data_IF_344137790212
#
_entry.id   IF_344137790212
#
_cell.length_a   1.000
_cell.length_b   1.000
_cell.length_c   1.000
_cell.angle_alpha   90.00
_cell.angle_beta   90.00
_cell.angle_gamma   90.00
#
_symmetry.space_group_name_H-M   'P 1'
#
loop_
_entity.id
_entity.type
_entity.pdbx_description
1 polymer ?
#
# COMPACT_ATOMS: atom_id res chain seq x y z
N UNK A 1 2.69 17.21 -8.06
CA UNK A 1 1.70 17.47 -7.66
C UNK A 1 0.73 16.30 -7.73
N UNK A 2 -0.16 15.35 -6.65
CA UNK A 2 -0.85 14.79 -6.99
C UNK A 2 -2.19 15.39 -6.39
N UNK A 3 -3.14 13.78 -6.61
CA UNK A 3 -4.60 14.44 -5.85
C UNK A 3 -5.22 13.54 -5.48
N UNK A 4 -5.61 13.82 -4.34
CA UNK A 4 -6.45 12.93 -3.04
C UNK A 4 -7.86 13.03 -3.43
N UNK A 5 -8.51 12.00 -3.99
CA UNK A 5 -10.55 11.98 -3.99
C UNK A 5 -10.75 12.44 -2.58
N UNK A 6 -11.87 12.84 -2.67
CA UNK A 6 -12.78 12.58 -0.85
C UNK A 6 -13.06 10.98 -1.04
N UNK A 7 -12.78 11.24 0.27
CA UNK A 7 -12.56 9.37 1.13
C UNK A 7 -12.02 9.72 2.36
N UNK A 8 -11.61 8.12 3.41
CA UNK A 8 -11.30 8.48 4.60
C UNK A 8 -9.80 8.74 4.82
N UNK A 9 -9.93 8.79 6.23
CA UNK A 9 -8.21 9.23 6.29
C UNK A 9 -7.26 8.20 6.24
N UNK A 10 -8.09 6.94 6.15
CA UNK A 10 -7.22 5.53 6.39
C UNK A 10 -6.51 5.56 4.90
N UNK A 11 -7.67 5.57 3.93
CA UNK A 11 -7.62 5.70 2.39
C UNK A 11 -6.72 6.90 2.18
N UNK A 12 -6.64 7.63 2.46
CA UNK A 12 -5.67 8.89 2.32
C UNK A 12 -4.22 8.42 2.77
N UNK A 13 -3.89 8.16 3.98
CA UNK A 13 -2.44 7.69 4.67
C UNK A 13 -2.41 6.58 3.64
N UNK A 14 -2.85 5.87 3.51
CA UNK A 14 -2.35 4.20 2.45
C UNK A 14 -1.97 5.02 1.12
N UNK A 15 -2.73 5.37 0.61
CA UNK A 15 -2.31 6.46 -0.69
C UNK A 15 -0.99 7.07 -0.46
N UNK A 16 -0.99 8.15 0.39
CA UNK A 16 0.22 8.78 0.95
C UNK A 16 1.56 7.56 0.99
N UNK A 17 1.72 6.77 1.82
CA UNK A 17 2.50 5.74 2.05
C UNK A 17 2.62 4.98 0.68
N UNK A 18 1.90 4.34 0.20
CA UNK A 18 2.46 4.07 -0.90
C UNK A 18 3.24 4.17 -2.05
N UNK A 19 2.35 5.86 -2.00
CA UNK A 19 3.32 6.76 -2.94
C UNK A 19 4.62 7.21 -2.67
N UNK A 20 4.86 7.43 -1.38
CA UNK A 20 6.63 7.45 -0.79
C UNK A 20 7.14 6.07 -0.42
N UNK A 21 6.58 5.03 -0.60
CA UNK A 21 6.97 3.85 0.04
C UNK A 21 7.13 3.17 1.28
N UNK A 22 5.86 4.00 2.11
CA UNK A 22 6.41 4.16 3.27
C UNK A 22 5.39 2.65 3.75
N UNK A 23 5.83 2.58 5.42
CA UNK A 23 4.60 1.78 6.31
C UNK A 23 3.83 2.39 7.14
N UNK A 24 2.66 2.59 7.49
CA UNK A 24 1.82 3.34 8.76
C UNK A 24 1.46 2.33 9.40
N UNK A 25 2.72 2.39 10.35
CA UNK A 25 1.72 1.54 11.99
C UNK A 25 1.24 2.18 12.98
N UNK A 26 0.37 1.29 13.50
CA UNK A 26 0.08 2.05 15.22
C UNK A 26 -0.46 0.86 15.79
N UNK A 27 0.00 -0.21 15.56
CA UNK A 27 0.03 -2.05 16.30
C UNK A 27 0.46 -1.87 17.82
N UNK A 28 1.30 -1.16 17.97
CA UNK A 28 2.00 -0.96 19.22
C UNK A 28 1.76 0.45 20.10
N UNK A 29 1.25 1.58 19.48
CA UNK A 29 1.12 2.51 20.15
C UNK A 29 -0.01 3.46 19.42
N UNK A 30 -0.89 4.63 20.52
CA UNK A 30 -1.80 5.54 20.22
C UNK A 30 -1.62 6.12 19.16
N UNK A 31 0.14 6.38 18.49
CA UNK A 31 0.28 6.86 17.44
C UNK A 31 0.70 6.80 16.30
N UNK A 32 0.19 6.94 15.46
CA UNK A 32 0.53 6.80 13.99
C UNK A 32 1.86 7.36 13.41
N UNK A 33 2.63 6.28 13.14
CA UNK A 33 4.35 6.58 12.31
C UNK A 33 4.17 6.13 11.24
N UNK A 34 4.91 6.75 10.22
CA UNK A 34 5.16 6.19 9.00
C UNK A 34 6.92 6.46 8.87
N UNK A 35 6.84 5.03 8.08
CA UNK A 35 8.91 4.93 8.28
C UNK A 35 8.84 4.35 6.67
N UNK A 36 10.29 4.24 6.42
CA UNK A 36 10.39 3.56 5.53
C UNK A 36 10.46 2.43 5.90
N UNK A 37 10.11 1.57 4.62
CA UNK A 37 9.63 0.15 4.67
C UNK A 37 11.41 -0.53 5.28
N UNK A 38 11.44 -1.58 6.55
CA UNK A 38 13.24 -1.76 6.93
C UNK A 38 13.89 -2.59 5.95
N UNK A 39 15.17 -1.87 5.37
CA UNK A 39 15.47 -2.26 4.08
C UNK A 39 16.75 -3.68 4.98
N UNK A 40 16.87 -4.11 5.87
CA UNK A 40 17.63 -5.63 6.76
C UNK A 40 16.53 -5.92 7.41
N UNK A 41 17.08 -7.31 7.53
CA UNK A 41 16.03 -8.41 8.95
C UNK A 41 16.60 -7.75 10.23
N UNK A 42 15.26 -7.90 10.98
CA UNK A 42 15.49 -6.73 11.94
C UNK A 42 15.72 -8.05 13.58
N UNK A 43 15.04 -9.55 12.75
CA UNK A 43 15.18 -11.13 13.35
C UNK A 43 15.23 -12.18 12.61
N UNK A 44 15.14 -13.16 13.58
CA UNK A 44 14.78 -14.44 12.86
C UNK A 44 13.49 -15.14 13.57
N UNK A 45 12.86 -15.60 13.68
CA UNK A 45 11.32 -16.57 13.64
C UNK A 45 11.72 -18.14 13.88
N UNK A 46 12.96 -18.66 14.63
CA UNK A 46 13.32 -19.97 14.89
C UNK A 46 12.13 -20.88 15.05
N UNK A 47 11.97 -22.19 14.36
CA UNK A 47 11.63 -23.32 14.51
C UNK A 47 10.83 -23.55 15.97
N UNK A 48 11.17 -23.44 16.93
CA UNK A 48 11.15 -24.18 17.99
C UNK A 48 10.16 -22.63 18.94
N UNK A 49 9.86 -21.53 17.87
CA UNK A 49 8.70 -20.63 18.28
C UNK A 49 7.57 -20.80 17.77
N UNK A 50 7.34 -21.83 16.66
CA UNK A 50 6.43 -22.15 16.04
C UNK A 50 5.50 -22.91 16.16
N UNK A 51 4.62 -23.50 16.04
CA UNK A 51 3.92 -24.68 16.19
C UNK A 51 3.77 -24.93 15.01
N UNK A 52 3.77 -26.20 15.02
CA UNK A 52 3.23 -27.23 13.46
C UNK A 52 2.48 -27.37 13.56
N UNK A 53 1.11 -27.51 13.79
CA UNK A 53 -0.25 -27.13 13.41
C UNK A 53 -0.65 -25.81 12.97
N UNK A 54 -1.20 -26.05 12.13
CA UNK A 54 -1.56 -24.30 11.03
C UNK A 54 -0.40 -24.21 10.45
N UNK A 55 0.78 -24.52 10.50
CA UNK A 55 1.70 -23.90 9.54
C UNK A 55 1.49 -24.28 7.85
N UNK A 56 1.62 -23.13 7.11
CA UNK A 56 1.50 -23.60 5.52
C UNK A 56 2.40 -22.93 4.94
N UNK A 57 2.85 -23.10 3.71
CA UNK A 57 3.89 -22.70 2.83
C UNK A 57 2.99 -22.50 1.76
N UNK A 58 2.80 -21.14 1.05
CA UNK A 58 2.50 -20.92 -0.62
C UNK A 58 3.06 -20.66 -1.25
N UNK A 59 3.42 -20.77 -2.33
CA UNK A 59 4.07 -20.07 -3.55
C UNK A 59 3.00 -18.91 -4.18
N UNK A 60 2.92 -17.89 -4.36
CA UNK A 60 2.31 -17.14 -4.63
C UNK A 60 2.56 -16.72 -6.68
N UNK A 61 1.08 -16.49 -7.56
CA UNK A 61 1.87 -16.32 -8.84
C UNK A 61 3.46 -15.75 -9.37
N UNK A 62 3.64 -15.92 -10.24
CA UNK A 62 5.27 -15.00 -10.73
C UNK A 62 4.38 -13.71 -11.75
N UNK A 63 4.82 -12.70 -10.60
CA UNK A 63 4.01 -11.27 -11.91
C UNK A 63 5.52 -11.14 -12.64
N UNK A 64 5.17 -10.90 -14.00
CA UNK A 64 6.20 -10.48 -15.15
C UNK A 64 5.88 -9.55 -15.57
N UNK A 65 5.41 -8.78 -15.17
CA UNK A 65 5.50 -7.15 -14.91
C UNK A 65 4.34 -5.98 -14.51
N UNK A 66 4.77 -5.09 -13.92
CA UNK A 66 3.76 -3.84 -13.61
C UNK A 66 3.88 -2.87 -14.23
N UNK A 67 2.27 -2.64 -14.58
CA UNK A 67 1.53 -0.85 -15.17
C UNK A 67 1.34 -0.31 -13.84
N UNK A 68 2.35 1.15 -14.07
CA UNK A 68 1.41 2.13 -13.01
C UNK A 68 1.25 3.27 -14.20
N UNK A 69 -0.10 3.67 -13.84
CA UNK A 69 -1.31 5.14 -14.10
C UNK A 69 -0.31 5.62 -13.46
N UNK A 70 0.39 6.24 -13.70
CA UNK A 70 1.14 8.07 -13.65
C UNK A 70 -0.06 8.98 -13.56
N UNK A 71 -0.22 10.14 -12.91
CA UNK A 71 -0.98 11.09 -12.62
C UNK A 71 -0.65 12.42 -12.84
N UNK A 72 -0.94 13.20 -13.73
CA UNK A 72 -0.06 14.87 -13.91
C UNK A 72 -1.84 15.53 -14.28
N UNK A 73 -1.08 16.01 -12.65
CA UNK A 73 -2.38 17.61 -12.68
C UNK A 73 -2.27 18.86 -13.07
N UNK A 74 -2.68 19.47 -13.70
CA UNK A 74 -2.45 20.84 -14.58
C UNK A 74 -3.94 21.62 -14.80
N UNK A 75 -3.53 23.05 -14.21
CA UNK A 75 -4.71 23.62 -14.02
C UNK A 75 -5.20 23.94 -15.44
N UNK A 76 -6.19 24.13 -15.56
CA UNK A 76 -7.02 24.83 -16.71
C UNK A 76 -7.24 26.51 -16.81
N UNK A 77 -6.52 26.85 -18.35
CA UNK A 77 -6.83 28.41 -17.81
C UNK A 77 -7.93 29.20 -17.63
N UNK A 78 -9.00 28.37 -18.27
CA UNK A 78 -10.52 29.04 -17.59
C UNK A 78 -10.95 28.32 -16.75
N UNK A 79 -12.22 29.08 -16.00
CA UNK A 79 -12.91 28.60 -15.08
C UNK A 79 -14.04 28.42 -15.47
N UNK A 80 -13.97 27.50 -14.46
CA UNK A 80 -15.54 26.25 -14.93
C UNK A 80 -16.67 26.24 -13.91
N UNK A 81 -17.65 26.14 -14.08
CA UNK A 81 -18.57 25.81 -12.91
C UNK A 81 -18.10 24.43 -11.94
N UNK A 82 -18.40 24.40 -11.21
CA UNK A 82 -17.41 23.12 -9.73
C UNK A 82 -19.16 22.49 -9.01
N UNK A 83 -19.43 23.65 -8.86
CA UNK A 83 -20.85 23.64 -7.48
C UNK A 83 -21.69 24.57 -8.09
N UNK A 84 -23.12 24.07 -8.18
CA UNK A 84 -24.62 24.67 -8.34
C UNK A 84 -25.59 24.10 -7.66
N UNK A 85 -26.04 25.27 -7.25
CA UNK A 85 -27.77 24.21 -6.12
C UNK A 85 -27.95 25.71 -5.54
N UNK A 86 -29.29 25.25 -5.08
CA UNK A 86 -30.19 26.04 -4.67
C UNK A 86 -30.28 25.98 -2.83
N UNK A 87 -29.79 27.08 -1.89
CA UNK A 87 -28.98 26.87 -0.31
C UNK A 87 -30.50 27.87 0.47
N UNK A 88 -30.39 27.07 1.49
CA UNK A 88 -31.04 27.85 2.45
C UNK A 88 -30.06 28.98 3.42
N UNK A 89 -30.58 29.81 3.96
CA UNK A 89 -29.29 30.48 5.06
C UNK A 89 -28.62 29.65 5.68
N UNK A 90 -27.47 29.89 5.89
CA UNK A 90 -26.77 29.02 6.51
C UNK A 90 -25.05 28.45 6.09
N UNK A 91 -24.79 28.24 7.08
CA UNK A 91 -22.93 27.70 6.05
C UNK A 91 -23.00 25.98 6.23
N UNK A 92 -22.80 25.80 4.79
CA UNK A 92 -22.45 24.92 3.92
C UNK A 92 -20.84 24.47 3.84
N UNK A 93 -20.55 23.21 3.87
CA UNK A 93 -19.56 22.75 3.03
C UNK A 93 -19.53 21.96 2.06
N UNK A 94 -19.63 22.13 1.03
CA UNK A 94 -19.43 22.14 -0.45
C UNK A 94 -18.62 21.01 -1.42
N UNK A 95 -18.87 20.17 -1.84
CA UNK A 95 -17.84 19.16 -2.63
C UNK A 95 -17.56 19.41 -3.91
N UNK A 96 -16.86 19.93 -4.93
CA UNK A 96 -16.67 20.49 -6.37
C UNK A 96 -16.97 19.56 -7.00
N UNK A 97 -17.47 18.73 -8.21
CA UNK A 97 -17.42 17.66 -8.97
C UNK A 97 -16.08 17.69 -9.62
N UNK A 98 -15.25 17.93 -9.34
CA UNK A 98 -13.58 18.22 -9.98
C UNK A 98 -12.70 19.14 -9.30
N UNK A 99 -11.18 18.26 -8.91
CA UNK A 99 -10.40 19.06 -8.32
C UNK A 99 -10.07 20.95 -8.84
N UNK A 100 -9.63 21.74 -7.95
CA UNK A 100 -10.04 22.99 -8.42
C UNK A 100 -8.80 23.85 -8.03
N UNK A 101 -8.39 24.76 -8.57
CA UNK A 101 -6.88 25.86 -7.69
C UNK A 101 -8.19 26.43 -7.21
N UNK A 102 -7.30 26.22 -5.01
CA UNK A 102 -8.31 27.15 -4.46
C UNK A 102 -8.47 28.36 -4.10
N UNK A 103 -7.14 29.08 -5.07
CA UNK A 103 -7.76 30.50 -5.11
C UNK A 103 -8.03 31.20 -5.84
N UNK A 104 -8.28 30.24 -7.20
CA UNK A 104 -8.88 31.00 -8.15
C UNK A 104 -10.76 30.59 -7.94
N UNK A 105 -11.30 29.97 -7.10
CA UNK A 105 -12.60 30.09 -6.48
C UNK A 105 -13.14 31.53 -6.63
N UNK A 106 -14.57 31.36 -7.48
CA UNK A 106 -15.70 32.53 -7.18
C UNK A 106 -16.89 32.11 -7.11
N UNK A 107 -17.27 33.12 -5.96
CA UNK A 107 -18.76 32.33 -5.74
C UNK A 107 -19.57 33.44 -5.68
N UNK A 108 -20.71 33.19 -6.57
CA UNK A 108 -22.20 34.06 -6.78
C UNK A 108 -23.35 33.19 -5.79
N UNK A 109 -24.03 34.20 -5.24
CA UNK A 109 -24.78 33.82 -4.41
C UNK A 109 -24.82 33.44 -2.72
N UNK A 110 -23.26 33.43 -2.25
CA UNK A 110 -23.11 33.01 -1.23
C UNK A 110 -21.71 33.91 -0.55
N UNK A 111 -20.71 33.67 0.59
CA UNK A 111 -19.83 34.33 0.77
C UNK A 111 -19.09 32.98 1.25
N UNK A 112 -17.54 33.51 0.89
CA UNK A 112 -16.95 31.98 0.36
C UNK A 112 -16.02 32.27 2.22
N UNK A 113 -16.13 30.99 2.81
CA UNK A 113 -15.62 31.47 4.47
C UNK A 113 -14.41 30.27 4.84
N UNK A 114 -14.25 29.28 2.97
CA UNK A 114 -13.03 28.47 3.51
C UNK A 114 -12.78 27.82 2.13
N UNK A 115 -11.72 27.46 1.75
CA UNK A 115 -11.22 27.08 0.54
C UNK A 115 -10.40 25.82 0.59
N UNK A 116 -10.40 25.37 -0.54
CA UNK A 116 -9.95 23.82 -0.75
C UNK A 116 -9.64 23.16 -2.13
N UNK A 117 -8.91 22.28 -2.05
CA UNK A 117 -9.48 21.78 -3.55
C UNK A 117 -9.93 21.05 -4.18
N UNK A 118 -11.14 20.34 -3.23
CA UNK A 118 -12.03 19.20 -3.43
C UNK A 118 -13.26 19.87 -2.86
N UNK A 119 -13.25 21.20 -2.35
CA UNK A 119 -14.41 21.74 -1.67
C UNK A 119 -14.03 22.77 -0.86
N UNK A 120 -15.72 23.44 -0.43
CA UNK A 120 -15.51 25.17 -0.15
C UNK A 120 -16.31 25.19 1.10
N UNK A 121 -16.30 26.03 1.99
CA UNK A 121 -17.25 26.10 2.74
C UNK A 121 -17.77 27.80 2.46
N UNK A 122 -19.28 27.66 2.47
CA UNK A 122 -20.10 28.71 1.67
C UNK A 122 -21.06 29.19 3.19
N UNK A 123 -20.78 30.55 3.15
CA UNK A 123 -21.80 31.08 4.09
C UNK A 123 -22.63 31.72 3.27
N UNK A 124 -24.36 31.17 3.71
CA UNK A 124 -25.65 32.05 2.71
C UNK A 124 -26.62 32.77 3.90
N UNK A 125 -26.73 33.61 3.64
CA UNK A 125 -27.20 34.92 3.95
C UNK A 125 -28.64 35.22 3.24
N UNK A 126 -28.68 34.69 2.42
CA UNK A 126 -30.41 34.61 1.78
C UNK A 126 -30.49 33.50 1.00
N UNK A 127 -31.51 33.10 1.10
CA UNK A 127 -32.06 31.61 0.56
C UNK A 127 -31.90 32.07 -1.20
N UNK A 128 -31.18 31.37 -2.15
CA UNK A 128 -31.21 31.19 -3.42
C UNK A 128 -30.21 30.57 -4.30
N UNK A 129 -30.23 30.52 -5.56
CA UNK A 129 -29.12 30.13 -6.24
C UNK A 129 -28.02 30.70 -5.80
N UNK A 130 -26.76 29.16 -5.33
CA UNK A 130 -25.75 29.54 -5.37
C UNK A 130 -25.11 28.58 -6.61
N UNK A 131 -23.64 29.78 -6.78
CA UNK A 131 -22.62 28.88 -7.65
C UNK A 131 -21.42 29.29 -7.67
N UNK A 132 -20.35 27.87 -7.65
CA UNK A 132 -19.03 27.84 -7.30
C UNK A 132 -18.62 27.80 -8.73
N UNK A 133 -17.24 28.77 -9.34
CA UNK A 133 -16.70 28.70 -10.34
C UNK A 133 -15.50 28.68 -9.76
N UNK A 134 -14.53 27.88 -10.97
CA UNK A 134 -13.34 27.93 -10.48
C UNK A 134 -12.29 27.04 -11.49
N UNK A 135 -11.04 27.53 -11.30
CA UNK A 135 -9.94 26.98 -12.38
C UNK A 135 -10.20 25.07 -12.03
N UNK A 136 -10.25 24.38 -12.74
CA UNK A 136 -10.16 22.79 -12.85
C UNK A 136 -8.91 22.67 -12.97
N UNK A 137 -9.14 21.53 -12.28
CA UNK A 137 -7.25 20.43 -12.68
C UNK A 137 -7.54 19.55 -13.47
N UNK A 138 -7.19 19.43 -14.66
CA UNK A 138 -7.28 17.98 -15.78
C UNK A 138 -6.02 16.91 -15.42
N UNK A 139 -6.70 15.95 -15.06
CA UNK A 139 -5.43 14.92 -14.77
C UNK A 139 -5.08 14.39 -16.35
N UNK A 140 -3.53 14.61 -16.61
CA UNK A 140 -3.50 13.29 -18.08
C UNK A 140 -2.31 12.07 -16.80
N UNK A 141 -3.25 11.28 -18.17
CA UNK A 141 -2.53 9.71 -17.51
C UNK A 141 -1.34 9.53 -18.17
N UNK A 142 -0.21 9.17 -17.55
CA UNK A 142 0.80 8.31 -18.63
C UNK A 142 0.98 6.68 -17.94
N UNK A 143 0.94 5.54 -19.04
CA UNK A 143 1.14 4.44 -17.98
C UNK A 143 2.78 4.35 -18.37
N UNK A 144 3.19 3.67 -17.32
CA UNK A 144 4.54 3.43 -16.87
C UNK A 144 4.75 1.77 -16.96
N UNK A 145 5.37 1.13 -18.04
CA UNK A 145 5.15 -0.93 -18.11
C UNK A 145 6.92 -1.35 -17.31
N UNK A 146 6.46 -1.92 -16.77
CA UNK A 146 8.40 -2.40 -15.93
C UNK A 146 7.85 -3.85 -16.14
N UNK A 147 9.36 -4.39 -16.79
CA UNK A 147 8.76 -6.07 -16.90
C UNK A 147 10.24 -6.43 -15.78
N UNK A 148 9.69 -7.44 -14.87
CA UNK A 148 10.54 -7.71 -13.72
C UNK A 148 11.53 -8.49 -15.25
N UNK A 149 12.63 -8.61 -13.75
CA UNK A 149 14.12 -9.33 -14.06
C UNK A 149 14.43 -10.74 -14.26
N UNK A 150 15.17 -11.10 -14.54
CA UNK A 150 15.60 -12.61 -14.84
C UNK A 150 14.08 -13.75 -14.69
N UNK A 151 13.45 -13.46 -15.65
CA UNK A 151 11.91 -14.47 -15.75
C UNK A 151 12.67 -16.01 -16.32
N UNK A 152 11.97 -16.72 -15.89
CA UNK A 152 11.88 -18.61 -16.37
C UNK A 152 11.79 -18.33 -17.90
N UNK A 153 12.04 -18.96 -18.96
CA UNK A 153 12.01 -18.99 -20.07
C UNK A 153 10.34 -19.27 -20.41
N UNK A 154 9.96 -19.76 -19.56
CA UNK A 154 8.12 -20.55 -19.96
C UNK A 154 7.55 -19.50 -19.09
N UNK A 155 7.88 -18.12 -18.49
CA UNK A 155 7.21 -17.79 -18.05
C UNK A 155 5.37 -17.04 -18.88
N UNK A 156 4.45 -17.16 -17.88
CA UNK A 156 3.62 -16.93 -18.76
C UNK A 156 3.58 -15.44 -18.57
N UNK A 157 2.82 -14.54 -19.41
CA UNK A 157 2.56 -12.86 -19.57
C UNK A 157 1.22 -12.72 -17.88
N UNK A 158 1.69 -12.14 -16.46
CA UNK A 158 0.64 -11.65 -16.03
C UNK A 158 1.50 -10.72 -15.42
N UNK A 159 0.30 -9.85 -15.86
CA UNK A 159 0.53 -8.35 -15.46
C UNK A 159 0.19 -7.64 -14.61
N UNK A 160 0.24 -7.13 -13.58
CA UNK A 160 -0.55 -6.51 -12.54
C UNK A 160 -0.53 -4.63 -12.58
N UNK A 161 -1.47 -4.14 -12.78
CA UNK A 161 -1.84 -2.89 -13.52
C UNK A 161 -2.43 -2.08 -11.87
N UNK A 162 -1.58 -1.16 -11.86
CA UNK A 162 -1.46 -0.04 -10.89
C UNK A 162 -2.08 1.19 -11.36
N UNK A 163 -3.66 1.32 -10.59
CA UNK A 163 -4.38 2.51 -11.58
C UNK A 163 -5.05 3.42 -10.49
N UNK A 164 -5.23 3.32 -9.56
CA UNK A 164 -5.48 3.96 -8.23
C UNK A 164 -4.47 4.92 -7.51
N UNK A 165 -3.58 4.92 -8.24
CA UNK A 165 -2.72 5.60 -7.36
C UNK A 165 -2.24 7.01 -8.00
N UNK A 166 -3.29 7.89 -7.65
CA UNK A 166 -3.48 9.36 -7.62
C UNK A 166 -2.86 10.19 -7.48
N UNK A 167 -1.49 9.88 -6.75
CA UNK A 167 -0.36 10.71 -5.64
C UNK A 167 0.77 10.37 -6.80
N UNK A 168 0.88 9.13 -7.79
CA UNK A 168 2.07 8.92 -8.48
C UNK A 168 2.17 9.90 -9.17
N UNK A 169 3.36 11.05 -9.47
CA UNK A 169 3.10 11.36 -10.70
C UNK A 169 4.59 10.61 -11.54
N UNK A 170 4.59 11.05 -13.17
CA UNK A 170 5.57 10.22 -13.78
C UNK A 170 6.89 10.30 -13.51
N UNK A 171 7.26 11.24 -12.94
CA UNK A 171 8.82 10.92 -12.25
C UNK A 171 8.87 10.18 -11.29
N UNK A 172 8.07 9.59 -10.51
CA UNK A 172 8.08 8.66 -9.44
C UNK A 172 7.32 7.39 -10.10
N UNK A 173 7.20 6.89 -11.21
CA UNK A 173 6.20 6.14 -12.10
C UNK A 173 7.47 4.85 -11.69
N UNK A 174 8.66 5.07 -12.45
CA UNK A 174 9.30 3.70 -12.33
C UNK A 174 9.68 3.47 -10.61
N UNK A 175 10.29 4.38 -10.07
CA UNK A 175 10.44 3.79 -8.79
C UNK A 175 9.22 3.19 -7.90
N UNK A 176 7.75 3.57 -8.55
CA UNK A 176 6.57 2.87 -7.65
C UNK A 176 6.48 1.52 -8.18
N UNK A 177 6.90 1.66 -9.60
CA UNK A 177 6.54 0.08 -10.50
C UNK A 177 8.17 -1.04 -9.94
N UNK A 178 9.14 -0.67 -9.75
CA UNK A 178 10.32 -1.27 -9.03
C UNK A 178 9.96 -1.98 -7.71
N UNK A 179 9.40 -0.83 -6.77
CA UNK A 179 9.10 -1.25 -5.72
C UNK A 179 8.01 -2.60 -5.64
N UNK A 180 6.67 -2.22 -6.34
CA UNK A 180 5.63 -3.21 -6.84
C UNK A 180 6.52 -4.27 -7.07
N UNK A 181 7.35 -4.31 -8.11
CA UNK A 181 7.59 -5.65 -8.60
C UNK A 181 8.80 -6.37 -7.82
N UNK A 182 9.61 -5.50 -6.64
CA UNK A 182 10.34 -6.27 -6.12
C UNK A 182 9.51 -7.15 -4.63
N UNK A 183 8.42 -6.41 -4.38
CA UNK A 183 7.12 -6.94 -3.47
C UNK A 183 6.49 -8.20 -3.81
N UNK A 184 6.28 -8.39 -4.98
CA UNK A 184 5.52 -9.85 -5.67
C UNK A 184 6.61 -10.41 -6.16
N UNK A 185 8.34 -10.13 -6.02
CA UNK A 185 8.76 -11.20 -6.73
C UNK A 185 9.14 -12.25 -5.40
N UNK A 186 8.76 -11.49 -4.43
CA UNK A 186 8.70 -12.17 -3.04
C UNK A 186 7.57 -13.42 -2.75
N UNK A 187 7.43 -14.25 -3.32
CA UNK A 187 6.48 -15.53 -3.82
C UNK A 187 6.22 -16.10 -2.95
N UNK A 188 7.37 -16.58 -1.29
CA UNK A 188 6.99 -17.69 -0.54
C UNK A 188 6.29 -16.71 0.45
N UNK A 189 4.76 -17.35 0.74
CA UNK A 189 3.89 -16.87 1.88
C UNK A 189 3.84 -18.09 2.94
N UNK A 190 4.08 -17.15 4.04
CA UNK A 190 4.12 -18.68 5.17
C UNK A 190 3.72 -17.91 6.22
N UNK A 191 2.40 -18.98 6.52
CA UNK A 191 1.82 -18.58 7.62
C UNK A 191 1.66 -19.68 8.39
N UNK A 192 1.49 -19.19 9.92
CA UNK A 192 2.13 -19.95 10.92
C UNK A 192 1.47 -19.22 12.40
N UNK A 193 1.36 -20.60 13.31
CA UNK A 193 1.10 -19.39 14.60
C UNK A 193 2.40 -19.60 15.27
N UNK A 194 3.03 -18.73 16.24
CA UNK A 194 3.47 -18.87 17.34
C UNK A 194 4.14 -18.51 18.24
N UNK A 195 4.77 -18.61 19.31
CA UNK A 195 4.97 -17.68 20.55
C UNK A 195 5.57 -16.44 19.64
N UNK A 196 4.47 -15.11 20.21
CA UNK A 196 4.64 -13.55 20.30
C UNK A 196 6.43 -13.46 20.66
N UNK A 197 6.80 -11.96 20.25
CA UNK A 197 7.62 -11.46 21.08
C UNK A 197 7.71 -10.06 20.59
N UNK A 198 9.01 -9.13 20.22
CA UNK A 198 8.51 -7.91 19.90
C UNK A 198 8.47 -7.31 18.05
N UNK A 199 7.66 -8.89 17.56
CA UNK A 199 7.78 -8.10 15.86
C UNK A 199 6.71 -7.60 15.42
N UNK A 200 6.77 -6.43 15.19
CA UNK A 200 6.06 -5.37 14.29
C UNK A 200 5.56 -6.07 13.01
N UNK A 201 4.11 -5.53 12.40
CA UNK A 201 3.76 -5.66 11.07
C UNK A 201 4.91 -4.92 10.31
N UNK A 202 5.35 -5.10 9.18
CA UNK A 202 6.30 -4.82 8.21
C UNK A 202 8.26 -4.79 9.00
N UNK A 203 8.27 -5.76 9.64
CA UNK A 203 9.44 -5.96 9.82
C UNK A 203 9.81 -7.21 8.94
N UNK A 204 11.47 -6.81 8.63
CA UNK A 204 11.66 -7.71 8.00
C UNK A 204 12.05 -8.92 9.01
N UNK A 205 12.05 -9.98 8.54
CA UNK A 205 12.56 -11.72 9.22
C UNK A 205 13.17 -12.35 8.42
N UNK A 206 14.18 -12.63 8.59
CA UNK A 206 14.33 -14.11 9.15
C UNK A 206 13.54 -15.76 9.62
N UNK A 207 12.57 -16.56 8.43
CA UNK A 207 11.75 -17.34 9.45
C UNK A 207 12.13 -18.84 8.77
N UNK A 208 12.55 -19.51 9.67
CA UNK A 208 12.89 -21.55 9.59
C UNK A 208 11.70 -21.83 9.42
N UNK A 209 11.86 -22.47 8.65
CA UNK A 209 11.05 -23.91 8.60
C UNK A 209 10.63 -25.01 9.14
N UNK A 210 9.49 -26.14 9.05
CA UNK A 210 10.04 -26.87 9.95
C UNK A 210 11.20 -28.13 9.21
N UNK A 211 10.92 -27.72 8.00
CA UNK A 211 12.01 -28.21 6.92
C UNK A 211 12.94 -27.74 6.92
N UNK A 212 13.95 -26.67 7.99
CA UNK A 212 15.20 -26.58 7.91
C UNK A 212 14.81 -25.49 6.74
N UNK A 213 14.53 -24.82 5.82
CA UNK A 213 14.30 -24.26 5.01
C UNK A 213 14.30 -22.89 5.57
N UNK A 214 14.78 -21.38 4.85
CA UNK A 214 15.08 -20.11 5.72
C UNK A 214 14.36 -19.62 4.67
N UNK A 215 13.41 -18.11 5.34
CA UNK A 215 12.29 -17.74 4.17
C UNK A 215 13.29 -16.45 4.73
N UNK A 216 13.50 -14.83 3.62
CA UNK A 216 13.83 -14.25 4.33
C UNK A 216 12.55 -12.75 3.52
N UNK A 217 11.47 -12.46 4.65
CA UNK A 217 10.28 -11.90 4.13
C UNK A 217 9.88 -10.57 5.50
N UNK A 218 8.90 -10.30 4.73
CA UNK A 218 8.23 -9.13 5.63
C UNK A 218 7.32 -9.62 6.05
N UNK A 219 6.83 -9.19 7.39
CA UNK A 219 5.75 -9.65 8.45
C UNK A 219 4.27 -8.88 7.88
N UNK A 220 3.73 -9.78 7.16
CA UNK A 220 2.30 -8.75 6.57
C UNK A 220 1.06 -9.05 7.21
N UNK A 221 0.64 -9.87 8.72
CA UNK A 221 0.13 -10.23 9.11
C UNK A 221 0.69 -10.69 10.34
N UNK A 222 -0.37 -9.66 11.62
CA UNK A 222 0.09 -10.42 13.03
C UNK A 222 -1.52 -10.75 13.81
N UNK A 223 -2.00 -11.58 14.16
CA UNK A 223 -3.09 -11.69 15.34
C UNK A 223 -2.55 -11.75 16.41
N UNK A 224 -3.03 -11.34 17.60
CA UNK A 224 -2.71 -11.98 18.45
C UNK A 224 -4.11 -12.77 18.76
N UNK A 225 -3.39 -13.97 19.91
CA UNK A 225 -4.90 -14.35 20.81
C UNK A 225 -4.29 -14.60 22.16
N UNK A 226 -4.63 -13.79 23.02
CA UNK A 226 -4.41 -13.97 24.37
C UNK A 226 -4.89 -14.63 25.36
N UNK A 227 -5.95 -15.36 24.65
CA UNK A 227 -6.83 -16.16 25.91
C UNK A 227 -5.77 -17.22 26.50
N UNK A 228 -4.83 -17.82 25.83
CA UNK A 228 -3.79 -18.81 26.61
C UNK A 228 -2.78 -18.40 27.13
N UNK A 229 -2.07 -17.23 26.27
CA UNK A 229 -1.15 -17.08 26.19
C UNK A 229 -0.70 -15.94 25.22
N UNK A 230 0.92 -15.52 25.42
CA UNK A 230 1.38 -14.54 24.49
C UNK A 230 1.23 -15.19 22.85
N UNK A 231 0.68 -15.70 22.17
CA UNK A 231 0.96 -16.52 20.97
C UNK A 231 0.31 -15.78 19.85
N UNK A 232 0.76 -15.67 18.32
CA UNK A 232 -0.04 -14.77 17.49
C UNK A 232 -0.15 -15.74 16.05
N UNK A 233 -1.05 -15.90 15.04
CA UNK A 233 -1.05 -15.71 14.09
C UNK A 233 -0.40 -15.37 12.72
N UNK A 234 0.90 -15.19 12.36
CA UNK A 234 1.55 -14.84 11.42
C UNK A 234 1.30 -14.88 10.19
N UNK A 235 1.84 -14.07 9.01
CA UNK A 235 2.41 -14.28 7.66
C UNK A 235 3.19 -13.37 7.34
N UNK A 236 3.91 -14.24 6.75
CA UNK A 236 5.47 -13.80 6.07
C UNK A 236 5.67 -13.75 5.09
N UNK A 237 5.63 -12.66 3.84
CA UNK A 237 6.14 -12.72 2.48
C UNK A 237 7.31 -12.83 2.00
N UNK A 238 7.76 -13.41 1.22
CA UNK A 238 9.25 -13.18 1.28
C UNK A 238 10.25 -14.52 0.01
N UNK A 239 11.32 -14.30 0.16
CA UNK A 239 12.06 -15.30 -0.73
C UNK A 239 12.66 -16.39 0.01
N UNK A 240 13.03 -17.31 -0.24
CA UNK A 240 13.79 -18.63 0.09
C UNK A 240 15.28 -17.81 -0.03
N UNK A 241 16.15 -18.53 1.29
CA UNK A 241 17.70 -18.14 1.00
C UNK A 241 18.14 -19.00 -0.01
N UNK A 242 18.68 -18.46 -0.48
CA UNK A 242 20.58 -20.02 -0.75
C UNK A 242 20.44 -20.97 0.01
N UNK A 243 20.89 -22.19 -0.59
CA UNK A 243 21.72 -22.61 0.43
C UNK A 243 20.82 -23.41 1.57
N UNK A 244 19.88 -22.78 1.59
CA UNK A 244 18.81 -23.27 2.57
C UNK A 244 18.10 -24.35 1.73
N UNK A 245 18.36 -26.17 1.82
CA UNK A 245 17.52 -27.00 1.66
C UNK A 245 16.50 -27.59 2.61
N UNK A 246 15.36 -27.54 2.17
CA UNK A 246 14.37 -28.03 2.83
C UNK A 246 14.00 -30.14 2.72
N UNK A 247 14.03 -31.07 3.75
CA UNK A 247 14.15 -32.23 3.19
C UNK A 247 12.99 -32.75 2.93
N UNK A 248 12.44 -33.24 1.79
CA UNK A 248 11.07 -33.88 1.32
C UNK A 248 10.88 -35.29 1.93
N UNK A 249 9.42 -35.42 2.08
CA UNK A 249 9.04 -37.04 2.09
C UNK A 249 9.69 -37.49 0.70
N UNK A 250 10.43 -38.93 1.52
CA UNK A 250 11.24 -39.30 0.22
C UNK A 250 12.49 -38.96 -0.19
N UNK A 251 13.12 -37.86 0.69
CA UNK A 251 14.04 -37.68 0.33
C UNK A 251 15.50 -38.50 1.25
N UNK A 252 16.45 -39.34 0.66
CA UNK A 252 17.42 -39.72 1.56
C UNK A 252 18.13 -38.66 2.21
N UNK A 253 18.06 -38.98 3.86
CA UNK A 253 18.76 -38.11 4.79
C UNK A 253 20.51 -39.09 5.31
N UNK A 254 21.68 -38.75 4.44
CA UNK A 254 22.90 -39.32 4.93
C UNK A 254 23.22 -38.69 6.11
N UNK A 255 23.59 -39.22 7.08
CA UNK A 255 24.52 -38.89 8.23
C UNK A 255 26.07 -38.48 7.67
N UNK A 256 26.11 -37.34 7.52
CA UNK A 256 27.19 -36.47 7.96
C UNK A 256 27.22 -35.86 6.46
N UNK A 257 25.98 -35.87 5.32
CA UNK A 257 26.04 -34.20 4.75
C UNK A 257 25.37 -33.44 5.56
N UNK A 258 25.86 -32.78 4.85
CA UNK A 258 25.20 -30.99 5.06
C UNK A 258 23.51 -30.84 4.47
N UNK A 259 22.72 -32.11 4.56
CA UNK A 259 21.38 -31.32 4.38
C UNK A 259 21.02 -30.68 5.40
N UNK A 260 20.77 -29.43 5.39
CA UNK A 260 19.78 -28.79 6.92
C UNK A 260 18.42 -29.13 6.70
N UNK A 261 18.18 -29.93 7.49
CA UNK A 261 16.88 -31.03 7.87
C UNK A 261 16.06 -30.10 8.86
#
# INVERSE_FOLDING_TARGET
>A
QGYLAAGTRREALQQLAFAVGAVVDCSRSDLIRISPAPARASGMIAYDRKFQDGSKVTLTPLITAVAVTAHRYQAEEASSELYKDTLEPGTYQVTFSAPAVADSLTVTGATLAGRGVNRCTLAVSKAGEVCVTGRKYVDSTIILRRAAANLPPNAQDNELTVTDATLVSPDRATAVANRVLDYYAQRYEQTFRMIAGDEKLADRLIVQSFGGEMVRGVLTKLEFDLTGGFVADAKVVGRRLPGTAAAYAGDEIRAGERSLI
#
